data_IF_792955264202
#
_entry.id   IF_792955264202
#
_cell.length_a   1.000
_cell.length_b   1.000
_cell.length_c   1.000
_cell.angle_alpha   90.00
_cell.angle_beta   90.00
_cell.angle_gamma   90.00
#
_symmetry.space_group_name_H-M   'P 1'
#
loop_
_entity.id
_entity.type
_entity.pdbx_description
1 polymer ?
#
# COMPACT_ATOMS: atom_id res chain seq x y z
N UNK A 1 14.28 -2.59 1.66
CA UNK A 1 13.39 -3.59 1.38
C UNK A 1 13.49 -5.29 2.18
N UNK A 2 14.61 -5.47 3.30
CA UNK A 2 14.92 -6.63 3.72
C UNK A 2 14.02 -6.48 4.97
N UNK A 3 13.22 -7.12 5.37
CA UNK A 3 11.94 -7.46 6.52
C UNK A 3 11.08 -6.12 6.65
N UNK A 4 10.29 -6.32 6.13
CA UNK A 4 9.04 -5.57 5.89
C UNK A 4 8.00 -6.06 7.37
N UNK A 5 8.15 -5.75 8.92
CA UNK A 5 7.32 -5.94 9.54
C UNK A 5 6.17 -5.18 9.93
N UNK A 6 4.76 -6.02 9.00
CA UNK A 6 3.68 -5.37 9.65
C UNK A 6 3.07 -5.47 10.49
N UNK A 7 2.91 -5.18 11.39
CA UNK A 7 1.82 -5.79 12.73
C UNK A 7 0.79 -6.39 11.88
N UNK A 8 -0.36 -6.92 13.06
CA UNK A 8 -1.22 -7.91 12.55
C UNK A 8 -2.55 -7.21 12.58
N UNK A 9 -2.39 -5.66 13.23
CA UNK A 9 -3.30 -4.51 13.04
C UNK A 9 -3.27 -3.78 11.77
N UNK A 10 -2.35 -3.73 11.08
CA UNK A 10 -1.85 -2.80 9.58
C UNK A 10 -2.04 -3.95 8.85
N UNK A 11 -2.30 -5.24 8.87
CA UNK A 11 -2.59 -6.51 7.72
C UNK A 11 -4.15 -6.35 8.01
N UNK A 12 -4.64 -6.30 9.02
CA UNK A 12 -6.03 -6.49 9.10
C UNK A 12 -6.86 -5.13 7.95
N UNK A 13 -6.04 -3.77 8.32
CA UNK A 13 -6.46 -2.45 8.01
C UNK A 13 -6.25 -2.32 6.51
N UNK A 14 -5.16 -3.12 5.86
CA UNK A 14 -5.06 -3.32 4.55
C UNK A 14 -6.09 -4.33 3.97
N UNK A 15 -6.20 -5.61 4.81
CA UNK A 15 -6.64 -6.25 4.24
C UNK A 15 -8.77 -5.42 3.69
N UNK A 16 -8.76 -4.95 4.71
CA UNK A 16 -10.16 -3.96 4.88
C UNK A 16 -10.15 -3.17 4.27
N UNK A 17 -9.66 -2.44 3.46
CA UNK A 17 -9.62 -1.81 2.21
C UNK A 17 -10.72 -2.16 1.53
N UNK A 18 -11.94 -1.01 1.16
CA UNK A 18 -13.02 -1.22 0.45
C UNK A 18 -13.07 -0.77 -1.11
N UNK A 19 -11.56 -0.07 -1.47
CA UNK A 19 -11.14 0.44 -2.53
C UNK A 19 -12.31 1.79 -2.87
N UNK A 20 -12.57 2.43 -2.09
CA UNK A 20 -14.02 3.53 -2.45
C UNK A 20 -12.58 4.60 -3.13
N UNK A 21 -11.76 5.23 -2.77
CA UNK A 21 -11.20 5.69 -3.82
C UNK A 21 -10.83 7.08 -3.22
N UNK A 22 -11.73 7.48 -1.84
CA UNK A 22 -11.88 8.98 -1.11
C UNK A 22 -10.10 9.44 -0.92
N UNK A 23 -9.46 8.25 -1.02
CA UNK A 23 -8.25 8.80 -0.25
C UNK A 23 -7.31 9.63 -1.20
N UNK A 24 -7.48 9.09 -3.22
CA UNK A 24 -7.06 9.37 -4.16
C UNK A 24 -7.35 10.74 -3.94
N UNK A 25 -8.05 11.86 -3.96
CA UNK A 25 -9.09 13.08 -3.79
C UNK A 25 -8.86 14.29 -3.23
N UNK A 26 -7.96 13.55 -1.94
CA UNK A 26 -7.59 14.77 -0.65
C UNK A 26 -5.84 14.16 -1.12
N UNK A 27 -5.23 13.82 -1.97
CA UNK A 27 -3.92 13.19 -1.79
C UNK A 27 -3.35 14.77 -2.31
N UNK A 28 -2.07 15.18 -1.99
CA UNK A 28 -1.45 16.52 -2.61
C UNK A 28 -0.54 15.88 -3.69
N UNK A 29 0.17 14.90 -3.46
CA UNK A 29 0.89 14.32 -4.02
C UNK A 29 0.79 14.31 -5.28
N UNK A 30 -0.30 13.21 -5.39
CA UNK A 30 -1.39 13.07 -6.53
C UNK A 30 -1.76 14.55 -7.36
N UNK A 31 -2.54 15.00 -6.56
CA UNK A 31 -3.16 15.82 -7.24
C UNK A 31 -1.09 16.85 -8.09
N UNK A 32 -0.34 16.74 -7.88
CA UNK A 32 0.64 17.50 -8.48
C UNK A 32 1.07 16.39 -9.76
N UNK A 33 1.47 15.62 -9.14
CA UNK A 33 2.00 14.20 -10.22
C UNK A 33 1.08 13.81 -10.99
N UNK A 34 -0.11 13.75 -10.81
CA UNK A 34 -0.92 12.97 -11.13
C UNK A 34 -0.86 11.44 -11.30
N UNK A 35 0.10 10.74 -10.50
CA UNK A 35 0.29 9.57 -10.34
C UNK A 35 -0.44 9.04 -9.48
N UNK A 36 -1.01 7.84 -9.21
CA UNK A 36 -2.20 7.29 -8.44
C UNK A 36 -1.28 6.60 -7.82
N UNK A 37 -0.19 5.97 -8.29
CA UNK A 37 0.85 5.10 -7.71
C UNK A 37 1.12 5.47 -6.58
N UNK A 38 1.47 6.83 -5.85
CA UNK A 38 2.05 7.24 -4.70
C UNK A 38 0.83 7.51 -3.63
N UNK A 39 -0.43 6.98 -4.27
CA UNK A 39 -1.32 7.27 -3.31
C UNK A 39 -1.51 5.98 -2.06
N UNK A 40 -2.73 6.50 -1.44
CA UNK A 40 -2.52 5.06 -0.15
C UNK A 40 -3.33 4.49 -0.76
N UNK A 41 -4.25 4.61 -1.95
CA UNK A 41 -4.92 3.55 -2.44
C UNK A 41 -4.48 2.52 -3.23
N UNK A 42 -3.42 2.66 -4.02
CA UNK A 42 -2.49 1.54 -5.06
C UNK A 42 -1.31 1.11 -3.72
N UNK A 43 -0.99 1.89 -2.89
CA UNK A 43 -0.16 1.73 -2.04
C UNK A 43 -0.30 0.20 -1.00
N UNK A 44 -1.31 0.36 -0.79
CA UNK A 44 -2.26 -1.06 0.47
C UNK A 44 -2.28 -1.90 -0.50
N UNK A 45 -2.97 -1.62 -1.34
CA UNK A 45 -3.07 -2.51 -2.72
C UNK A 45 -1.62 -3.40 -3.02
N UNK A 46 -0.47 -2.75 -3.58
CA UNK A 46 0.46 -3.42 -3.61
C UNK A 46 1.47 -3.90 -2.32
N UNK A 47 1.34 -3.65 -1.08
CA UNK A 47 1.39 -4.16 -0.35
C UNK A 47 0.67 -5.98 0.26
N UNK A 48 -0.58 -5.50 -0.06
CA UNK A 48 -1.58 -7.03 0.12
C UNK A 48 -0.54 -7.92 -0.95
N UNK A 49 -0.82 -7.36 -2.14
CA UNK A 49 -0.03 -8.39 -2.98
C UNK A 49 1.57 -8.68 -2.37
N UNK A 50 2.30 -7.85 -2.46
CA UNK A 50 3.82 -8.12 -1.98
C UNK A 50 3.46 -9.16 -0.41
N UNK A 51 2.53 -8.75 0.67
CA UNK A 51 2.06 -9.68 1.76
C UNK A 51 1.99 -10.98 1.28
N UNK A 52 0.79 -11.38 0.38
CA UNK A 52 0.40 -12.49 -0.07
C UNK A 52 1.71 -13.35 -1.02
N UNK A 53 2.75 -12.58 -1.46
CA UNK A 53 3.21 -13.44 -2.88
C UNK A 53 4.42 -14.00 -1.91
N UNK A 54 4.29 -13.47 -0.26
CA UNK A 54 5.31 -14.76 0.74
C UNK A 54 4.79 -16.32 0.78
N UNK A 55 3.46 -16.54 0.67
CA UNK A 55 2.58 -17.43 0.99
C UNK A 55 3.30 -18.60 -0.18
N UNK A 56 3.97 -19.61 0.41
CA UNK A 56 4.28 -20.70 -0.10
C UNK A 56 3.36 -21.55 -0.81
N UNK A 57 2.01 -21.56 -0.03
CA UNK A 57 0.75 -22.42 -0.46
C UNK A 57 0.57 -21.84 -1.79
N UNK A 58 0.36 -20.42 -2.05
CA UNK A 58 -0.13 -19.45 -3.36
C UNK A 58 0.76 -19.73 -4.32
N UNK A 59 1.78 -19.75 -3.84
CA UNK A 59 2.91 -20.14 -4.91
C UNK A 59 2.77 -21.71 -5.87
N UNK A 60 2.26 -22.76 -4.94
CA UNK A 60 1.85 -23.72 -5.36
C UNK A 60 0.46 -24.24 -6.59
N UNK A 61 -0.73 -23.81 -5.53
CA UNK A 61 -2.31 -23.57 -5.91
C UNK A 61 -2.70 -22.87 -6.83
N UNK A 62 -2.46 -21.20 -6.39
CA UNK A 62 -2.71 -19.84 -7.30
C UNK A 62 -2.02 -19.91 -8.58
N UNK A 63 -1.16 -20.34 -8.87
CA UNK A 63 -0.48 -19.97 -10.11
C UNK A 63 -0.04 -18.13 -9.85
N UNK A 64 -0.01 -17.21 -8.89
CA UNK A 64 -0.01 -15.77 -8.66
C UNK A 64 1.10 -15.58 -9.21
N UNK A 65 1.08 -14.47 -10.42
CA UNK A 65 2.26 -13.72 -10.20
C UNK A 65 3.04 -13.02 -9.21
N UNK A 66 4.34 -13.83 -8.95
CA UNK A 66 5.01 -13.10 -7.86
C UNK A 66 5.78 -11.58 -8.30
N UNK A 67 5.55 -10.47 -7.70
CA UNK A 67 5.75 -9.16 -7.82
C UNK A 67 7.49 -9.62 -8.11
N UNK A 68 7.59 -8.48 -9.77
CA UNK A 68 9.07 -8.62 -10.20
C UNK A 68 9.73 -7.65 -9.28
N UNK A 69 11.34 -7.82 -9.64
CA UNK A 69 12.31 -6.73 -9.17
C UNK A 69 12.14 -5.66 -9.50
N UNK A 70 11.79 -5.29 -10.20
CA UNK A 70 11.18 -3.98 -11.72
C UNK A 70 10.51 -3.53 -10.52
N UNK A 71 8.94 -4.04 -10.34
CA UNK A 71 8.05 -3.63 -9.80
C UNK A 71 8.36 -2.66 -8.26
N UNK A 72 8.73 -4.17 -7.63
CA UNK A 72 9.64 -3.85 -6.17
C UNK A 72 10.30 -2.38 -6.25
N UNK A 73 11.46 -2.29 -7.03
CA UNK A 73 12.58 -1.23 -7.32
C UNK A 73 11.55 0.19 -7.45
N UNK A 74 10.33 0.02 -8.42
CA UNK A 74 9.39 1.15 -8.09
C UNK A 74 8.34 1.02 -7.45
N UNK A 75 7.82 0.29 -6.72
CA UNK A 75 7.21 0.21 -5.17
C UNK A 75 7.95 0.98 -4.49
N UNK A 76 9.07 0.61 -3.67
CA UNK A 76 9.88 1.11 -3.01
C UNK A 76 10.00 2.93 -3.08
N UNK A 77 10.28 3.21 -4.42
CA UNK A 77 10.56 4.61 -4.76
C UNK A 77 9.07 5.13 -5.02
N UNK A 78 7.78 4.66 -5.22
CA UNK A 78 6.24 5.05 -4.40
C UNK A 78 6.15 5.64 -3.22
N UNK A 79 7.13 4.53 -2.54
CA UNK A 79 6.48 4.61 -0.76
C UNK A 79 6.99 6.00 -0.57
N UNK A 80 8.39 6.25 -0.52
CA UNK A 80 9.14 7.60 -0.30
C UNK A 80 8.34 8.81 -1.11
N UNK A 81 7.31 9.04 -1.86
CA UNK A 81 6.83 9.76 -2.73
C UNK A 81 6.05 10.34 -1.58
N UNK A 82 5.55 9.81 -0.42
CA UNK A 82 4.39 10.41 0.74
C UNK A 82 4.52 11.60 1.57
N UNK A 83 4.19 12.58 1.33
CA UNK A 83 4.58 13.35 2.20
C UNK A 83 4.24 13.00 3.79
N UNK A 84 3.45 11.55 4.20
CA UNK A 84 2.96 11.67 5.49
C UNK A 84 2.44 12.72 5.69
N UNK A 85 1.19 13.49 5.20
CA UNK A 85 0.49 14.18 5.87
C UNK A 85 -1.00 14.26 6.16
N UNK A 86 -1.39 12.83 6.37
CA UNK A 86 -2.35 12.04 6.71
C UNK A 86 -3.99 12.25 6.03
N UNK A 87 -3.82 12.99 5.42
CA UNK A 87 -5.41 13.73 4.82
C UNK A 87 -6.02 12.17 4.59
N UNK A 88 -5.66 10.85 3.57
CA UNK A 88 -5.76 9.94 3.36
C UNK A 88 -6.57 8.83 4.65
N UNK A 89 -5.93 9.14 6.10
CA UNK A 89 -6.67 8.56 7.24
C UNK A 89 -7.68 9.61 7.77
N UNK A 90 -7.81 10.73 7.28
CA UNK A 90 -8.69 11.79 7.80
C UNK A 90 -10.58 11.16 7.46
N UNK A 91 -10.13 11.18 5.93
CA UNK A 91 -11.15 10.77 5.07
C UNK A 91 -11.72 9.47 4.92
N UNK A 92 -10.58 8.71 5.49
CA UNK A 92 -10.75 6.79 5.12
C UNK A 92 -12.05 6.33 5.92
N UNK A 93 -13.66 5.90 5.17
CA UNK A 93 -14.75 5.78 5.55
C UNK A 93 -14.68 4.53 6.36
N UNK A 94 -13.54 3.78 6.41
CA UNK A 94 -13.20 2.39 7.23
C UNK A 94 -12.39 2.31 8.20
N UNK A 95 -11.88 3.74 8.56
CA UNK A 95 -10.51 4.09 9.73
C UNK A 95 -9.60 3.47 9.20
N UNK A 96 -9.00 3.31 8.07
CA UNK A 96 -7.58 2.93 7.65
C UNK A 96 -6.41 3.86 8.40
N UNK A 97 -5.29 3.54 9.27
CA UNK A 97 -4.80 4.39 9.38
C UNK A 97 -3.25 4.13 8.66
N UNK A 98 -3.62 4.63 7.27
CA UNK A 98 -2.92 4.75 6.43
C UNK A 98 -1.05 5.48 6.44
N UNK A 99 -1.02 6.67 7.46
CA UNK A 99 0.09 6.79 7.41
C UNK A 99 0.61 6.33 8.40
N UNK A 100 0.45 5.30 9.36
CA UNK A 100 1.42 4.61 10.14
C UNK A 100 1.67 3.50 8.84
N UNK A 101 0.84 2.92 8.47
CA UNK A 101 1.44 1.77 7.47
C UNK A 101 2.09 2.11 6.28
N UNK A 102 2.00 3.21 5.81
CA UNK A 102 3.00 4.21 4.66
C UNK A 102 4.51 4.44 5.62
N UNK A 103 4.49 4.76 7.07
CA UNK A 103 5.98 4.97 7.81
C UNK A 103 6.57 3.63 8.03
N UNK A 104 5.59 2.30 8.36
CA UNK A 104 6.17 0.67 8.47
C UNK A 104 6.81 0.34 6.92
N UNK A 105 5.96 1.00 5.59
CA UNK A 105 6.74 0.71 4.72
C UNK A 105 8.03 1.25 3.63
N UNK A 106 8.27 2.11 5.14
CA UNK A 106 10.11 3.01 4.76
C UNK A 106 11.05 2.26 5.10
#
# INVERSE_FOLDING_TARGET
MRNLELSLRQMIEIDGCTRCGECIQVCPVFQVTEDQRVTAFNALQTTKDWSLSKSWFRKFFLNRRQMDQERLKNFSQEVYQCTLCGHCEVVCPVNIHSKEIRIALR
#
